data_IF_377710536199
#
_entry.id   IF_377710536199
#
_cell.length_a   1.000
_cell.length_b   1.000
_cell.length_c   1.000
_cell.angle_alpha   90.00
_cell.angle_beta   90.00
_cell.angle_gamma   90.00
#
_symmetry.space_group_name_H-M   'P 1'
#
loop_
_entity.id
_entity.type
_entity.pdbx_description
1 polymer ?
#
# COMPACT_ATOMS: atom_id res chain seq x y z
N UNK A 1 -13.92 -9.86 -2.41
CA UNK A 1 -14.06 -8.57 -2.95
C UNK A 1 -14.04 -7.38 -2.47
N UNK A 2 -12.84 -6.78 -2.77
CA UNK A 2 -13.16 -5.25 -2.18
C UNK A 2 -13.99 -4.20 -3.68
N UNK A 3 -15.27 -4.56 -3.40
CA UNK A 3 -16.25 -3.82 -4.12
C UNK A 3 -16.86 -2.51 -3.41
N UNK A 4 -16.98 -2.95 -1.92
CA UNK A 4 -17.27 -1.93 -1.14
C UNK A 4 -16.65 -0.44 -0.41
N UNK A 5 -15.88 -0.41 -1.07
CA UNK A 5 -15.14 0.55 -0.60
C UNK A 5 -15.57 2.06 -1.26
N UNK A 6 -16.26 2.98 -0.39
CA UNK A 6 -16.65 4.61 -0.69
C UNK A 6 -15.18 4.99 -0.71
N UNK A 7 -14.22 5.56 0.07
CA UNK A 7 -12.70 6.51 0.08
C UNK A 7 -11.77 5.79 0.68
N UNK A 8 -11.08 6.18 0.63
CA UNK A 8 -9.58 5.84 1.14
C UNK A 8 -8.85 7.20 0.99
N UNK A 9 -8.63 7.73 2.39
CA UNK A 9 -7.60 8.88 2.69
C UNK A 9 -6.52 8.57 3.43
N UNK A 10 -5.18 9.31 3.56
CA UNK A 10 -3.99 9.57 4.56
C UNK A 10 -4.46 10.15 5.37
N UNK A 11 -4.08 9.51 6.67
CA UNK A 11 -4.11 10.65 7.14
C UNK A 11 -2.82 11.10 8.29
N UNK A 12 -2.46 12.20 8.07
CA UNK A 12 -0.95 12.31 8.69
C UNK A 12 -0.74 12.28 10.15
N UNK A 13 -1.41 12.59 11.04
CA UNK A 13 -1.71 12.89 12.02
C UNK A 13 -1.13 11.47 13.19
N UNK A 14 -2.10 10.67 11.99
CA UNK A 14 -1.96 8.68 13.09
C UNK A 14 -1.37 7.85 12.05
N UNK A 15 -0.73 8.73 10.60
CA UNK A 15 0.05 7.93 9.30
C UNK A 15 -0.60 6.45 9.38
N UNK A 16 -2.25 6.73 9.18
CA UNK A 16 -3.07 5.56 8.79
C UNK A 16 -3.67 5.81 7.47
N UNK A 17 -4.28 4.69 6.75
CA UNK A 17 -5.07 5.12 5.13
C UNK A 17 -6.46 5.07 6.24
N UNK A 18 -7.17 5.66 6.03
CA UNK A 18 -8.46 5.61 6.61
C UNK A 18 -9.29 5.01 5.41
N UNK A 19 -9.87 3.87 5.88
CA UNK A 19 -10.48 3.45 4.08
C UNK A 19 -12.08 3.58 4.72
N UNK A 20 -13.45 3.88 3.91
CA UNK A 20 -14.52 4.13 4.62
C UNK A 20 -15.88 3.01 3.79
N UNK A 21 -16.31 2.43 4.08
CA UNK A 21 -17.20 1.31 3.81
C UNK A 21 -18.38 1.72 2.95
N UNK A 22 -18.96 0.78 2.37
CA UNK A 22 -20.42 1.38 1.98
C UNK A 22 -21.42 0.59 2.90
N UNK A 23 -21.32 -0.15 3.51
CA UNK A 23 -22.10 -0.43 4.68
C UNK A 23 -21.91 0.26 6.41
N UNK A 24 -21.15 1.06 6.16
CA UNK A 24 -20.80 2.30 7.08
C UNK A 24 -19.92 2.46 7.80
N UNK A 25 -19.11 0.84 8.13
CA UNK A 25 -17.89 1.31 8.68
C UNK A 25 -16.89 1.67 8.19
N UNK A 26 -15.69 1.73 9.49
CA UNK A 26 -14.44 2.20 8.82
C UNK A 26 -12.89 1.30 9.31
N UNK A 27 -12.25 1.35 8.53
CA UNK A 27 -10.72 0.42 8.94
C UNK A 27 -9.98 1.25 8.92
N UNK A 28 -8.84 1.55 9.80
CA UNK A 28 -7.72 2.22 9.74
C UNK A 28 -6.61 1.29 9.53
N UNK A 29 -5.89 1.29 8.11
CA UNK A 29 -4.53 1.03 8.08
C UNK A 29 -3.55 1.28 8.23
N UNK A 30 -2.90 0.93 9.15
CA UNK A 30 -1.04 1.47 10.19
C UNK A 30 0.03 1.15 8.64
N UNK A 31 0.24 2.52 8.13
CA UNK A 31 1.03 2.20 7.03
C UNK A 31 2.58 2.18 7.82
N UNK A 32 2.46 2.23 8.83
CA UNK A 32 3.76 2.30 9.50
C UNK A 32 4.60 0.52 9.88
N UNK A 33 3.04 -0.26 10.22
CA UNK A 33 3.22 -1.15 10.37
C UNK A 33 3.13 -2.33 9.34
N UNK A 34 2.86 -1.57 8.13
CA UNK A 34 2.66 -2.46 6.46
C UNK A 34 3.86 -2.17 5.98
N UNK A 35 4.79 -1.01 6.03
CA UNK A 35 6.08 -0.92 5.83
C UNK A 35 7.05 -1.91 6.61
N UNK A 36 6.50 -1.90 7.89
CA UNK A 36 7.18 -2.57 8.59
C UNK A 36 7.48 -4.37 8.56
N UNK A 37 6.37 -4.88 8.00
CA UNK A 37 5.72 -5.54 7.40
C UNK A 37 5.90 -6.19 6.17
N UNK A 38 6.00 -5.41 4.78
CA UNK A 38 6.27 -5.36 3.24
C UNK A 38 7.71 -5.46 2.81
N UNK A 39 8.22 -3.79 3.54
CA UNK A 39 9.15 -3.49 2.87
C UNK A 39 10.47 -3.97 3.33
N UNK A 40 11.58 -4.14 2.10
CA UNK A 40 12.18 -4.83 2.97
C UNK A 40 13.61 -4.07 2.27
N UNK A 41 13.19 -3.14 1.98
CA UNK A 41 14.45 -1.56 1.61
C UNK A 41 13.81 -0.78 1.13
N UNK A 42 14.74 0.36 0.84
CA UNK A 42 13.94 1.67 0.69
C UNK A 42 13.34 1.86 -1.00
N UNK A 43 13.58 1.06 -1.95
CA UNK A 43 12.70 1.15 -2.99
C UNK A 43 11.18 0.90 -2.90
N UNK A 44 11.25 -0.59 -1.77
CA UNK A 44 9.83 -0.80 -1.55
C UNK A 44 9.28 0.38 -0.93
N UNK A 45 9.80 0.99 0.17
CA UNK A 45 9.47 2.07 1.15
C UNK A 45 8.91 3.09 -0.05
N UNK A 46 9.68 3.34 -0.88
CA UNK A 46 9.35 4.48 -1.51
C UNK A 46 8.09 4.34 -2.61
N UNK A 47 8.04 3.04 -2.78
CA UNK A 47 6.59 1.83 -3.69
C UNK A 47 5.35 3.09 -2.99
N UNK A 48 5.61 2.15 -1.11
CA UNK A 48 4.79 2.06 -0.48
C UNK A 48 3.91 3.70 -0.32
N UNK A 49 4.97 4.45 -0.20
CA UNK A 49 4.84 5.88 -0.35
C UNK A 49 4.17 6.70 -1.54
N UNK A 50 4.67 6.23 -1.86
CA UNK A 50 3.75 6.31 -3.58
C UNK A 50 2.47 5.97 -3.83
N UNK A 51 2.03 4.84 -3.54
CA UNK A 51 0.78 4.31 -3.01
C UNK A 51 -0.32 5.26 -2.27
N UNK A 52 0.46 5.58 -1.17
CA UNK A 52 -0.47 6.15 -0.26
C UNK A 52 -0.77 7.59 -0.49
N UNK A 53 0.23 8.51 -1.23
CA UNK A 53 -0.05 9.54 -1.65
C UNK A 53 -0.78 9.83 -3.00
N UNK A 54 -1.00 8.81 -3.34
CA UNK A 54 -1.39 9.06 -5.18
C UNK A 54 -2.43 8.04 -5.36
N UNK A 55 -2.38 6.97 -4.93
CA UNK A 55 -3.27 5.91 -5.02
C UNK A 55 -3.58 5.23 -3.91
N UNK A 56 -4.27 5.64 -3.32
CA UNK A 56 -4.74 5.26 -1.68
C UNK A 56 -5.78 3.84 -1.82
N UNK A 57 -6.24 4.10 -2.51
CA UNK A 57 -7.60 3.10 -3.40
C UNK A 57 -6.49 1.65 -3.61
N UNK A 58 -5.59 1.95 -4.47
CA UNK A 58 -4.86 0.63 -4.83
C UNK A 58 -3.65 0.52 -3.69
N UNK A 59 -3.36 1.02 -2.97
CA UNK A 59 -2.60 0.23 -1.92
C UNK A 59 -3.75 -0.38 -0.86
N UNK A 60 -4.64 -0.15 -0.83
CA UNK A 60 -6.27 -0.77 0.23
C UNK A 60 -5.96 -2.01 -0.47
N UNK A 61 -6.59 -2.08 -1.27
CA UNK A 61 -6.80 -3.21 -2.54
C UNK A 61 -5.59 -4.57 -2.31
N UNK A 62 -4.29 -3.64 -2.61
CA UNK A 62 -3.54 -5.18 -2.40
C UNK A 62 -3.32 -5.20 -1.66
N UNK A 63 -3.46 -4.60 -0.61
CA UNK A 63 -3.38 -4.72 1.28
C UNK A 63 -4.32 -6.20 1.20
N UNK A 64 -5.73 -5.83 1.20
CA UNK A 64 -6.53 -6.71 1.61
C UNK A 64 -6.64 -7.65 0.95
N UNK A 65 -6.39 -7.69 -0.32
CA UNK A 65 -6.44 -8.84 -1.60
C UNK A 65 -5.16 -9.99 -1.44
N UNK A 66 -4.46 -9.76 -0.20
CA UNK A 66 -3.26 -10.79 -0.21
C UNK A 66 -1.65 -9.71 -1.06
N UNK A 67 -1.99 -9.18 -2.13
CA UNK A 67 -1.19 -9.32 -3.05
C UNK A 67 0.01 -7.61 -2.99
N UNK A 68 -0.13 -7.56 -1.80
CA UNK A 68 1.33 -6.29 -2.01
C UNK A 68 2.37 -6.74 -1.75
N UNK A 69 2.65 -7.67 -1.42
CA UNK A 69 4.26 -8.92 -1.25
C UNK A 69 4.49 -8.75 -2.78
N UNK A 70 3.72 -9.17 -2.94
CA UNK A 70 3.89 -9.73 -4.63
C UNK A 70 4.19 -8.74 -5.71
N UNK A 71 2.91 -7.14 -5.73
CA UNK A 71 3.13 -6.03 -6.00
C UNK A 71 4.63 -5.53 -5.60
N UNK A 72 5.00 -5.11 -4.82
CA UNK A 72 6.03 -4.55 -4.38
C UNK A 72 7.41 -5.22 -5.23
N UNK A 73 7.27 -6.59 -5.23
CA UNK A 73 8.02 -7.30 -6.06
C UNK A 73 8.64 -6.72 -7.15
N UNK A 74 7.29 -6.91 -7.90
CA UNK A 74 6.77 -7.02 -9.69
C UNK A 74 7.84 -5.05 -9.68
N UNK A 75 7.16 -3.93 -8.80
CA UNK A 75 7.00 -3.13 -9.04
C UNK A 75 8.20 -2.32 -8.93
N UNK A 76 9.04 -2.97 -7.96
CA UNK A 76 10.63 -2.14 -7.61
C UNK A 76 11.68 -3.10 -7.60
N UNK A 77 11.54 -3.92 -9.17
CA UNK A 77 12.73 -4.55 -9.44
C UNK A 77 14.10 -3.26 -9.80
N UNK A 78 14.82 -3.43 -9.42
CA UNK A 78 16.04 -2.76 -9.40
C UNK A 78 17.58 -3.30 -9.51
N UNK A 79 17.33 -4.90 -9.57
CA UNK A 79 18.30 -5.58 -10.24
C UNK A 79 18.74 -5.54 -11.73
N UNK A 80 18.51 -5.30 -12.38
CA UNK A 80 19.13 -5.19 -13.67
C UNK A 80 19.92 -4.47 -13.71
N UNK A 81 20.04 -4.01 -13.39
CA UNK A 81 20.66 -3.83 -13.67
C UNK A 81 21.58 -4.63 -13.76
N UNK A 82 21.61 -5.03 -13.34
CA UNK A 82 21.96 -5.48 -13.15
C UNK A 82 22.53 -6.75 -13.97
N UNK A 83 22.27 -6.78 -13.72
CA UNK A 83 21.80 -7.34 -14.49
C UNK A 83 21.57 -7.48 -15.81
N UNK A 84 21.75 -6.84 -15.41
CA UNK A 84 21.39 -6.45 -16.32
C UNK A 84 21.80 -5.97 -17.33
N UNK A 85 22.10 -6.59 -16.96
CA UNK A 85 22.85 -5.92 -17.60
C UNK A 85 23.00 -6.18 -18.38
#
# INVERSE_FOLDING_TARGET
MINNIISCEFNHDTACVEVKLTDGSMVSIDCIAVENEYADNMYETSELDYLIYNEPLSYVKLLLSGRMEEYLQNNTDYTPLSDMR
#
